data_IF_902287341224
#
_entry.id   IF_902287341224
#
_cell.length_a   1.000
_cell.length_b   1.000
_cell.length_c   1.000
_cell.angle_alpha   90.00
_cell.angle_beta   90.00
_cell.angle_gamma   90.00
#
_symmetry.space_group_name_H-M   'P 1'
#
loop_
_entity.id
_entity.type
_entity.pdbx_description
1 polymer ?
#
# COMPACT_ATOMS: atom_id res chain seq x y z
N UNK A 1 28.82 -10.67 -21.14
CA UNK A 1 28.49 -11.34 -19.20
C UNK A 1 28.45 -10.59 -18.03
N UNK A 2 28.77 -9.26 -18.70
CA UNK A 2 27.69 -8.57 -17.58
C UNK A 2 26.17 -8.11 -17.86
N UNK A 3 25.47 -8.29 -18.82
CA UNK A 3 24.36 -8.32 -19.33
C UNK A 3 23.61 -8.99 -18.37
N UNK A 4 23.54 -10.51 -18.89
CA UNK A 4 23.03 -12.10 -18.68
C UNK A 4 23.17 -11.69 -17.43
N UNK A 5 23.90 -11.82 -16.22
CA UNK A 5 24.25 -11.30 -14.92
C UNK A 5 22.68 -10.37 -14.16
N UNK A 6 22.76 -9.64 -15.08
CA UNK A 6 22.15 -8.90 -14.73
C UNK A 6 20.50 -8.93 -14.68
N UNK A 7 20.27 -9.91 -15.69
CA UNK A 7 18.84 -10.53 -15.55
C UNK A 7 18.98 -11.52 -14.46
N UNK A 8 20.07 -12.81 -14.69
CA UNK A 8 20.16 -13.74 -12.97
C UNK A 8 19.88 -12.83 -11.48
N UNK A 9 19.89 -11.45 -11.70
CA UNK A 9 20.04 -10.94 -10.41
C UNK A 9 18.15 -10.30 -10.34
N UNK A 10 17.88 -10.13 -11.36
CA UNK A 10 16.42 -10.09 -11.60
C UNK A 10 15.19 -11.03 -11.70
N UNK A 11 15.92 -12.34 -11.85
CA UNK A 11 14.63 -13.37 -12.21
C UNK A 11 14.66 -14.08 -10.74
N UNK A 12 15.56 -13.95 -9.79
CA UNK A 12 15.39 -14.82 -8.14
C UNK A 12 14.51 -14.29 -7.78
N UNK A 13 14.54 -12.99 -7.36
CA UNK A 13 13.13 -12.47 -6.52
C UNK A 13 12.22 -12.19 -7.54
N UNK A 14 12.19 -12.62 -8.40
CA UNK A 14 11.10 -12.54 -9.30
C UNK A 14 9.96 -14.01 -9.49
N UNK A 15 11.02 -15.19 -9.46
CA UNK A 15 10.52 -16.47 -9.28
C UNK A 15 10.33 -16.36 -7.81
N UNK A 16 10.95 -16.09 -6.58
CA UNK A 16 10.23 -15.93 -5.63
C UNK A 16 8.98 -15.02 -5.22
N UNK A 17 8.77 -14.11 -5.48
CA UNK A 17 7.80 -13.68 -5.54
C UNK A 17 6.60 -14.04 -6.67
N UNK A 18 6.78 -14.28 -7.64
CA UNK A 18 5.77 -15.82 -7.74
C UNK A 18 5.51 -16.81 -7.27
N UNK A 19 6.28 -17.54 -6.26
CA UNK A 19 6.46 -18.67 -5.45
C UNK A 19 5.15 -18.27 -4.77
N UNK A 20 5.45 -17.05 -3.78
CA UNK A 20 4.56 -16.19 -2.62
C UNK A 20 3.42 -15.75 -3.14
N UNK A 21 3.11 -15.57 -4.46
CA UNK A 21 1.68 -15.24 -4.91
C UNK A 21 0.75 -16.60 -5.53
N UNK A 22 1.43 -17.25 -6.18
CA UNK A 22 1.08 -18.90 -6.34
C UNK A 22 0.43 -19.45 -4.79
N UNK A 23 1.41 -19.24 -3.90
CA UNK A 23 1.23 -19.79 -2.50
C UNK A 23 0.10 -19.25 -2.07
N UNK A 24 0.12 -17.98 -2.22
CA UNK A 24 -0.99 -17.50 -1.09
C UNK A 24 -2.34 -17.31 -1.89
N UNK A 25 -2.71 -17.91 -3.73
CA UNK A 25 -3.67 -17.61 -4.46
C UNK A 25 -4.48 -18.78 -3.89
N UNK A 26 -3.61 -20.02 -3.98
CA UNK A 26 -4.17 -21.42 -3.54
C UNK A 26 -4.13 -21.81 -1.84
N UNK A 27 -4.07 -20.72 -0.82
CA UNK A 27 -4.71 -20.23 0.21
C UNK A 27 -6.03 -19.45 0.79
N UNK A 28 -6.30 -18.63 -0.16
CA UNK A 28 -7.45 -18.02 -0.02
C UNK A 28 -9.00 -18.69 0.04
N UNK A 29 -9.56 -18.41 0.90
CA UNK A 29 -10.68 -19.48 0.95
C UNK A 29 -11.94 -19.15 0.54
N UNK A 30 -12.22 -17.73 0.22
CA UNK A 30 -12.85 -17.29 -0.72
C UNK A 30 -12.37 -17.13 -2.37
N UNK A 31 -14.00 -17.38 -3.18
CA UNK A 31 -13.72 -17.10 -4.49
C UNK A 31 -13.50 -15.54 -4.71
N UNK A 32 -13.82 -14.50 -4.03
CA UNK A 32 -14.31 -13.02 -4.00
C UNK A 32 -12.50 -13.05 -4.06
N UNK A 33 -11.49 -13.36 -3.12
CA UNK A 33 -10.42 -13.07 -2.66
C UNK A 33 -9.41 -13.30 -3.61
N UNK A 34 -9.83 -14.31 -4.61
CA UNK A 34 -8.97 -15.16 -5.67
C UNK A 34 -9.66 -14.42 -7.21
N UNK A 35 -10.47 -13.69 -6.88
CA UNK A 35 -10.94 -13.13 -7.78
C UNK A 35 -9.99 -11.47 -8.16
N UNK A 36 -10.32 -10.78 -6.94
CA UNK A 36 -9.04 -9.48 -6.44
C UNK A 36 -8.10 -9.61 -6.57
N UNK A 37 -7.26 -10.89 -6.09
CA UNK A 37 -5.81 -11.38 -6.59
C UNK A 37 -5.11 -11.82 -7.63
N UNK A 38 -6.11 -11.87 -8.57
CA UNK A 38 -5.79 -12.65 -9.96
C UNK A 38 -5.21 -12.00 -10.99
N UNK A 39 -5.42 -10.53 -10.61
CA UNK A 39 -4.62 -9.55 -11.65
C UNK A 39 -2.89 -9.03 -11.37
N UNK A 40 -2.89 -9.59 -9.75
CA UNK A 40 -1.29 -9.80 -9.05
C UNK A 40 -0.38 -10.79 -9.53
N UNK A 41 -1.01 -12.24 -9.49
CA UNK A 41 -0.81 -12.93 -10.35
C UNK A 41 0.00 -13.35 -11.61
N UNK A 42 -1.17 -12.42 -12.80
CA UNK A 42 -0.78 -12.74 -13.47
C UNK A 42 0.08 -11.29 -14.23
N UNK A 43 0.39 -10.08 -13.32
CA UNK A 43 1.25 -9.57 -13.45
C UNK A 43 2.69 -9.94 -12.84
N UNK A 44 2.65 -10.74 -11.77
CA UNK A 44 3.88 -11.54 -11.29
C UNK A 44 3.98 -12.51 -12.77
N UNK A 45 3.37 -13.32 -12.77
CA UNK A 45 3.85 -13.93 -14.37
C UNK A 45 4.22 -13.18 -14.95
N UNK A 46 3.53 -12.45 -16.23
CA UNK A 46 4.23 -11.26 -16.74
C UNK A 46 5.33 -10.80 -16.52
N UNK A 47 6.17 -10.28 -15.26
CA UNK A 47 7.51 -9.76 -15.31
C UNK A 47 8.02 -10.71 -15.04
N UNK A 48 7.89 -12.22 -14.54
CA UNK A 48 8.69 -13.43 -14.72
C UNK A 48 9.19 -13.94 -16.34
N UNK A 49 8.05 -13.77 -17.05
CA UNK A 49 7.93 -14.12 -17.90
C UNK A 49 8.84 -12.96 -19.35
N UNK A 50 8.50 -12.06 -18.90
CA UNK A 50 9.50 -10.87 -19.42
C UNK A 50 10.97 -10.86 -19.46
N UNK A 51 11.02 -11.04 -18.29
CA UNK A 51 12.56 -11.18 -17.77
C UNK A 51 13.11 -12.23 -18.14
N UNK A 52 12.48 -13.45 -18.68
CA UNK A 52 12.90 -14.99 -18.73
C UNK A 52 13.22 -14.73 -20.60
N UNK A 53 12.56 -13.91 -21.13
CA UNK A 53 12.13 -13.47 -22.58
C UNK A 53 13.25 -12.54 -23.21
N UNK A 54 14.07 -11.57 -22.24
CA UNK A 54 14.39 -11.19 -22.50
C UNK A 54 16.10 -11.71 -22.43
N UNK A 55 15.92 -12.56 -21.41
CA UNK A 55 17.59 -13.14 -21.12
C UNK A 55 17.85 -14.34 -21.97
N UNK A 56 16.85 -14.76 -22.76
CA UNK A 56 16.48 -15.74 -23.82
C UNK A 56 16.64 -14.82 -25.55
N UNK A 57 17.02 -13.44 -25.21
CA UNK A 57 16.99 -12.47 -26.60
C UNK A 57 15.78 -12.71 -27.51
N UNK A 58 14.73 -13.04 -26.98
CA UNK A 58 13.34 -12.83 -27.86
C UNK A 58 12.40 -11.83 -26.93
N UNK A 59 12.83 -10.66 -27.90
CA UNK A 59 12.20 -9.61 -27.70
C UNK A 59 10.50 -9.67 -27.60
N UNK A 60 10.58 -10.37 -29.06
CA UNK A 60 8.86 -10.16 -29.46
C UNK A 60 7.89 -10.67 -28.49
N UNK A 61 8.71 -11.68 -27.82
CA UNK A 61 7.89 -12.28 -26.38
C UNK A 61 7.64 -11.06 -25.22
N UNK A 62 8.83 -10.72 -24.76
CA UNK A 62 9.12 -9.87 -24.11
C UNK A 62 7.86 -8.89 -23.79
N UNK A 63 8.11 -8.49 -25.26
CA UNK A 63 6.51 -7.36 -25.40
C UNK A 63 5.46 -7.78 -25.38
N UNK A 64 5.30 -9.14 -25.77
CA UNK A 64 3.37 -9.79 -25.50
C UNK A 64 3.37 -9.95 -23.66
N UNK A 65 4.74 -10.28 -23.02
CA UNK A 65 4.50 -10.30 -21.77
C UNK A 65 4.17 -8.75 -21.32
N UNK A 66 5.10 -7.73 -21.26
CA UNK A 66 4.97 -6.59 -21.18
C UNK A 66 3.29 -5.99 -21.47
N UNK A 67 2.57 -6.36 -22.67
CA UNK A 67 1.19 -6.03 -23.02
C UNK A 67 0.50 -6.68 -21.84
N UNK A 68 0.83 -8.09 -21.73
CA UNK A 68 0.17 -8.88 -20.66
C UNK A 68 0.06 -7.86 -19.07
N UNK A 69 1.32 -7.59 -18.72
CA UNK A 69 1.28 -6.93 -17.51
C UNK A 69 0.68 -5.83 -17.13
N UNK A 70 0.37 -5.07 -18.16
CA UNK A 70 -0.40 -3.79 -18.61
C UNK A 70 -2.04 -3.74 -18.43
N UNK A 71 -2.50 -4.69 -19.34
CA UNK A 71 -3.72 -5.37 -19.27
C UNK A 71 -4.25 -5.75 -18.09
N UNK A 72 -3.94 -6.39 -17.52
CA UNK A 72 -3.91 -7.10 -16.02
C UNK A 72 -3.66 -6.16 -15.32
N UNK A 73 -3.15 -5.15 -14.82
CA UNK A 73 -3.11 -3.46 -14.07
C UNK A 73 -4.21 -2.88 -14.60
N UNK A 74 -4.25 -2.68 -16.00
CA UNK A 74 -6.00 -1.74 -16.17
C UNK A 74 -7.18 -2.70 -15.63
N UNK A 75 -7.16 -3.50 -15.93
CA UNK A 75 -8.25 -4.51 -15.70
C UNK A 75 -8.40 -4.20 -14.13
N UNK A 76 -7.17 -4.47 -13.15
CA UNK A 76 -7.44 -4.18 -11.89
C UNK A 76 -7.96 -2.70 -11.30
N UNK A 77 -7.57 -1.90 -11.71
CA UNK A 77 -7.52 -0.36 -11.61
C UNK A 77 -8.92 -0.23 -12.06
N UNK A 78 -9.85 -0.48 -12.98
CA UNK A 78 -10.80 -0.41 -13.68
C UNK A 78 -11.62 -1.11 -12.86
N UNK A 79 -11.07 -2.44 -12.47
CA UNK A 79 -12.31 -3.18 -11.64
C UNK A 79 -12.25 -2.05 -10.02
N UNK A 80 -11.60 -2.33 -9.91
CA UNK A 80 -11.27 -1.24 -8.17
C UNK A 80 -12.52 -0.03 -8.56
N UNK A 81 -11.92 0.42 -9.53
CA UNK A 81 -13.05 2.17 -9.54
C UNK A 81 -13.82 2.05 -9.98
N UNK A 82 -14.55 1.00 -10.43
CA UNK A 82 -15.94 0.85 -10.53
C UNK A 82 -16.75 0.28 -9.44
N UNK A 83 -16.20 -0.78 -8.39
CA UNK A 83 -16.41 -1.18 -7.17
C UNK A 83 -16.52 -0.31 -6.09
N UNK A 84 -15.36 0.95 -6.04
CA UNK A 84 -15.31 1.94 -5.37
C UNK A 84 -16.65 3.24 -5.95
N UNK A 85 -16.55 3.19 -6.89
CA UNK A 85 -18.38 3.93 -7.17
C UNK A 85 -19.53 3.46 -7.30
N UNK A 86 -19.29 2.26 -7.29
CA UNK A 86 -20.65 1.54 -6.70
C UNK A 86 -20.81 1.26 -5.19
N UNK A 87 -19.93 1.49 -4.77
CA UNK A 87 -19.89 1.21 -2.81
C UNK A 87 -20.35 2.85 -2.78
N UNK A 88 -19.62 4.06 -3.41
CA UNK A 88 -19.64 5.14 -3.17
C UNK A 88 -21.10 5.89 -3.42
N UNK A 89 -21.85 5.01 -4.05
CA UNK A 89 -23.35 5.21 -4.76
C UNK A 89 -24.41 4.22 -3.83
N UNK A 90 -23.78 3.55 -2.98
CA UNK A 90 -24.93 2.21 -2.09
C UNK A 90 -24.58 3.33 -0.92
N UNK A 91 -23.55 3.54 -0.12
CA UNK A 91 -23.47 4.74 0.77
C UNK A 91 -24.32 6.26 0.69
N UNK A 92 -24.82 6.62 -0.20
CA UNK A 92 -25.39 7.43 -0.52
C UNK A 92 -24.10 8.98 -0.84
N UNK A 93 -22.95 8.25 -0.73
CA UNK A 93 -21.50 9.06 -0.60
C UNK A 93 -21.32 9.72 -2.48
N UNK A 94 -22.42 10.35 -2.49
CA UNK A 94 -21.50 11.26 -3.99
C UNK A 94 -20.77 12.00 -4.16
N UNK A 95 -20.48 12.62 -3.07
CA UNK A 95 -18.82 13.39 -3.17
C UNK A 95 -17.39 12.23 -3.46
N UNK A 96 -17.54 10.96 -2.95
CA UNK A 96 -16.85 10.23 -2.63
C UNK A 96 -16.49 9.96 -3.95
N UNK A 97 -17.52 9.47 -4.49
CA UNK A 97 -17.56 8.98 -6.33
C UNK A 97 -17.19 10.06 -7.12
N UNK A 98 -17.43 11.42 -7.10
CA UNK A 98 -16.55 12.28 -7.84
C UNK A 98 -15.32 12.37 -7.92
N UNK A 99 -14.38 11.27 -6.72
CA UNK A 99 -12.94 11.09 -6.88
C UNK A 99 -12.23 10.12 -7.87
N UNK A 100 -13.02 8.89 -7.98
CA UNK A 100 -13.03 8.32 -9.09
C UNK A 100 -12.97 8.60 -10.80
N UNK A 101 -13.56 9.59 -10.92
CA UNK A 101 -13.70 10.53 -12.05
C UNK A 101 -11.96 10.13 -13.02
N UNK A 102 -11.44 11.28 -12.14
CA UNK A 102 -10.22 11.98 -12.52
C UNK A 102 -9.10 10.28 -12.91
N UNK A 103 -9.06 9.31 -11.94
CA UNK A 103 -8.65 8.34 -12.44
C UNK A 103 -9.15 7.17 -13.39
N UNK A 104 -10.17 7.05 -13.77
CA UNK A 104 -11.34 7.33 -15.00
C UNK A 104 -10.30 7.95 -16.60
N UNK A 105 -10.18 9.02 -16.15
CA UNK A 105 -9.99 9.67 -16.90
C UNK A 105 -7.63 9.01 -17.32
N UNK A 106 -7.46 8.86 -16.37
CA UNK A 106 -5.94 8.73 -16.64
C UNK A 106 -5.83 7.55 -17.16
N UNK A 107 -6.92 6.11 -16.56
CA UNK A 107 -6.68 5.26 -17.08
C UNK A 107 -7.19 5.12 -18.67
N UNK A 108 -8.41 6.16 -19.10
CA UNK A 108 -8.73 6.31 -20.47
C UNK A 108 -7.42 6.34 -21.31
N UNK A 109 -6.39 7.84 -21.01
CA UNK A 109 -5.38 8.56 -21.72
C UNK A 109 -4.27 7.69 -21.42
N UNK A 110 -4.27 6.03 -20.46
CA UNK A 110 -3.43 5.12 -20.61
C UNK A 110 -3.59 3.85 -21.81
N UNK A 111 -4.94 3.91 -21.38
CA UNK A 111 -5.15 2.86 -22.85
C UNK A 111 -5.26 3.66 -24.47
N UNK A 112 -5.58 4.91 -24.45
CA UNK A 112 -5.43 5.62 -25.59
C UNK A 112 -4.24 5.92 -26.19
N UNK A 113 -3.39 6.09 -25.28
CA UNK A 113 -1.44 6.02 -25.40
C UNK A 113 -1.09 4.80 -25.68
N UNK A 114 -1.49 3.65 -25.19
CA UNK A 114 -0.80 2.59 -25.40
C UNK A 114 -1.51 1.29 -26.62
N UNK A 115 -2.67 1.36 -26.67
CA UNK A 115 -3.50 0.42 -27.57
C UNK A 115 -3.93 1.40 -28.53
N UNK A 116 -4.05 2.84 -28.93
CA UNK A 116 -4.53 3.86 -29.64
C UNK A 116 -3.43 3.67 -30.76
N UNK A 117 -4.34 2.75 -31.84
CA UNK A 117 -3.02 2.93 -33.02
C UNK A 117 -2.78 4.42 -33.63
N UNK A 118 -1.42 4.40 -34.23
CA UNK A 118 -0.74 5.38 -34.55
C UNK A 118 -1.51 5.41 -35.91
N UNK A 119 -2.72 5.42 -36.85
CA UNK A 119 -3.07 5.24 -37.83
C UNK A 119 -2.40 6.70 -38.55
N UNK A 120 -2.01 6.28 -39.33
CA UNK A 120 -1.40 7.56 -40.23
C UNK A 120 -2.74 8.90 -40.21
N UNK A 121 -1.84 9.70 -39.44
CA UNK A 121 -2.07 11.43 -39.71
C UNK A 121 -0.95 12.14 -40.01
N UNK A 122 -1.11 13.52 -41.25
CA UNK A 122 -0.26 14.13 -42.00
C UNK A 122 0.31 14.51 -40.32
N UNK A 123 1.51 15.06 -40.17
CA UNK A 123 1.55 16.03 -39.56
C UNK A 123 0.75 17.25 -39.89
N UNK A 124 -0.37 17.40 -39.16
CA UNK A 124 -0.79 18.92 -38.65
C UNK A 124 -0.24 19.10 -37.28
N UNK A 125 0.96 20.03 -37.34
CA UNK A 125 1.78 20.38 -35.98
C UNK A 125 0.56 21.63 -35.22
N UNK A 126 -0.81 21.18 -34.65
CA UNK A 126 -1.26 22.27 -34.35
C UNK A 126 -0.51 22.53 -32.88
N UNK A 127 -0.08 23.33 -32.42
CA UNK A 127 1.41 24.04 -31.72
C UNK A 127 -0.04 23.83 -30.94
N UNK A 128 -0.61 23.10 -29.68
CA UNK A 128 -1.55 23.42 -28.87
C UNK A 128 -0.45 23.95 -27.82
N UNK A 129 -0.64 25.30 -27.62
CA UNK A 129 -0.29 26.36 -26.32
C UNK A 129 -0.57 25.61 -25.05
N UNK A 130 -1.48 25.22 -24.96
CA UNK A 130 -1.94 23.99 -24.05
C UNK A 130 -2.04 23.01 -24.01
N UNK A 131 -1.17 22.36 -22.87
CA UNK A 131 -1.00 20.97 -22.55
C UNK A 131 -2.26 20.60 -22.34
N UNK A 132 -3.03 20.29 -22.33
CA UNK A 132 -4.45 19.34 -21.51
C UNK A 132 -3.33 18.36 -20.39
N UNK A 133 -2.65 17.51 -20.95
CA UNK A 133 -2.32 16.42 -20.10
C UNK A 133 -1.68 17.31 -18.99
N UNK A 134 -1.00 18.17 -19.45
CA UNK A 134 -0.70 19.25 -18.23
C UNK A 134 -1.44 19.49 -17.17
N UNK A 135 -2.60 20.11 -17.58
CA UNK A 135 -3.60 20.81 -16.65
C UNK A 135 -3.82 19.34 -15.94
N UNK A 136 -4.50 18.73 -16.48
CA UNK A 136 -5.27 17.33 -15.55
C UNK A 136 -4.12 17.02 -15.09
N UNK A 137 -2.30 16.80 -15.15
CA UNK A 137 -1.83 16.08 -13.68
C UNK A 137 -1.88 17.34 -13.39
N UNK A 138 -1.95 18.66 -13.27
CA UNK A 138 -2.08 19.36 -12.20
C UNK A 138 -2.64 19.42 -11.16
N UNK A 139 -4.16 19.37 -11.60
CA UNK A 139 -5.32 19.09 -11.52
C UNK A 139 -5.46 17.83 -10.47
N UNK A 140 -4.63 17.06 -10.98
CA UNK A 140 -4.54 15.66 -10.21
C UNK A 140 -3.91 15.70 -8.73
N UNK A 141 -2.48 16.13 -9.14
CA UNK A 141 -1.78 16.62 -8.04
C UNK A 141 -1.96 17.17 -6.94
N UNK A 142 -3.77 18.50 -7.41
CA UNK A 142 -3.68 19.59 -6.12
C UNK A 142 -5.10 18.56 -5.74
N UNK A 143 -5.62 17.73 -6.04
CA UNK A 143 -6.96 16.59 -5.52
C UNK A 143 -6.20 15.90 -4.81
N UNK A 144 -5.70 14.99 -5.47
CA UNK A 144 -4.85 14.38 -4.36
C UNK A 144 -4.03 14.64 -3.24
N UNK A 145 -3.47 16.22 -3.28
CA UNK A 145 -2.50 16.50 -1.91
C UNK A 145 -3.81 17.02 -1.16
N UNK A 146 -4.90 17.52 -2.10
CA UNK A 146 -5.97 18.06 -0.78
C UNK A 146 -6.87 17.16 -0.30
N UNK A 147 -7.11 16.01 -0.91
CA UNK A 147 -7.62 14.90 0.02
C UNK A 147 -6.35 14.40 1.04
N UNK A 148 -4.87 14.10 0.44
CA UNK A 148 -4.33 13.85 1.53
C UNK A 148 -4.40 14.94 2.52
N UNK A 149 -4.19 16.29 2.59
CA UNK A 149 -4.18 17.22 3.44
C UNK A 149 -5.59 17.09 4.50
N UNK A 150 -6.58 16.76 4.21
CA UNK A 150 -8.07 16.91 4.92
C UNK A 150 -7.94 15.18 5.44
N UNK A 151 -7.22 14.28 5.10
CA UNK A 151 -7.42 12.91 5.51
C UNK A 151 -6.73 12.96 6.69
N UNK A 152 -4.87 13.29 6.40
CA UNK A 152 -4.20 13.79 7.53
C UNK A 152 -4.28 14.99 8.49
N UNK A 153 -5.32 16.40 8.33
CA UNK A 153 -5.89 16.95 9.20
C UNK A 153 -7.19 16.09 10.11
N UNK A 154 -7.54 15.56 9.83
CA UNK A 154 -9.02 15.40 10.22
C UNK A 154 -8.02 13.96 11.27
N UNK A 155 -7.29 13.30 10.61
CA UNK A 155 -6.84 11.86 11.30
C UNK A 155 -5.75 11.96 12.52
N UNK A 156 -5.02 13.34 12.03
CA UNK A 156 -4.36 13.91 13.61
C UNK A 156 -5.08 14.49 14.32
N UNK A 157 -5.97 15.03 14.23
CA UNK A 157 -7.00 15.67 15.39
C UNK A 157 -7.79 14.67 16.22
N UNK A 158 -8.25 13.18 15.63
CA UNK A 158 -8.68 12.24 16.05
C UNK A 158 -7.86 11.82 17.42
N UNK A 159 -6.51 11.52 16.47
CA UNK A 159 -5.22 11.01 16.90
C UNK A 159 -4.83 11.70 18.59
N UNK A 160 -4.80 12.88 18.36
CA UNK A 160 -4.62 13.92 19.70
C UNK A 160 -5.60 13.87 20.42
N UNK A 161 -6.48 13.74 20.17
CA UNK A 161 -8.04 13.76 21.32
C UNK A 161 -7.80 12.43 21.98
N UNK A 162 -7.36 11.49 21.10
CA UNK A 162 -7.44 9.92 21.94
C UNK A 162 -5.64 10.31 22.48
N UNK A 163 -4.91 10.80 22.31
CA UNK A 163 -3.81 10.51 23.78
C UNK A 163 -4.24 11.75 24.39
N UNK A 164 -4.93 12.72 24.62
CA UNK A 164 -5.42 13.29 25.53
C UNK A 164 -6.13 12.75 26.58
N UNK A 165 -7.15 12.33 25.88
CA UNK A 165 -8.30 11.31 26.33
C UNK A 165 -7.53 9.90 27.42
N UNK A 166 -6.04 9.43 26.70
CA UNK A 166 -5.52 8.66 27.33
C UNK A 166 -4.34 8.68 28.38
N UNK A 167 -4.58 9.85 28.71
CA UNK A 167 -3.30 11.01 29.63
C UNK A 167 -3.77 10.03 30.66
N UNK A 168 -2.35 9.40 31.04
CA UNK A 168 -2.20 8.70 33.05
C UNK A 168 -2.78 7.10 32.51
N UNK A 169 -3.20 6.71 31.24
CA UNK A 169 -3.48 5.38 31.35
C UNK A 169 -2.31 4.30 31.47
N UNK A 170 -1.78 3.30 32.03
CA UNK A 170 -0.62 2.41 31.99
C UNK A 170 -1.20 1.18 31.00
N UNK A 171 0.23 0.97 30.62
CA UNK A 171 -0.03 -0.14 29.53
C UNK A 171 0.21 -1.73 30.57
N UNK A 172 -1.01 -2.69 29.66
CA UNK A 172 -0.75 -3.90 30.55
C UNK A 172 -0.67 -4.87 29.12
N UNK A 173 -0.73 -6.52 29.20
CA UNK A 173 -0.64 -7.00 28.47
C UNK A 173 -2.17 -8.18 28.65
N UNK A 174 -2.64 -8.15 27.12
CA UNK A 174 -4.49 -8.46 27.08
C UNK A 174 -3.91 -9.96 26.75
N UNK A 175 -5.19 -11.23 26.86
CA UNK A 175 -5.40 -12.20 25.98
C UNK A 175 -6.00 -12.72 25.56
N UNK A 176 -6.28 -12.65 24.35
CA UNK A 176 -7.07 -12.84 23.37
C UNK A 176 -7.91 -14.19 23.74
N UNK A 177 -9.16 -14.25 24.73
CA UNK A 177 -9.71 -15.37 25.53
C UNK A 177 -11.36 -15.68 24.65
N UNK A 178 -11.79 -15.45 23.84
CA UNK A 178 -12.95 -15.61 22.47
C UNK A 178 -13.31 -14.57 21.09
N UNK A 179 -13.82 -15.39 20.42
CA UNK A 179 -14.78 -14.58 19.47
C UNK A 179 -16.19 -14.15 19.91
N UNK A 180 -16.83 -13.38 19.58
CA UNK A 180 -18.03 -13.30 20.07
C UNK A 180 -18.67 -13.17 18.69
N UNK A 181 -19.43 -13.87 18.40
CA UNK A 181 -20.19 -14.13 16.71
C UNK A 181 -21.02 -13.61 16.25
N UNK A 182 -21.62 -13.11 17.37
CA UNK A 182 -23.66 -12.57 17.25
C UNK A 182 -24.02 -11.38 16.61
N UNK A 183 -22.30 -10.48 15.98
CA UNK A 183 -22.36 -9.82 15.38
C UNK A 183 -22.08 -10.29 13.73
N UNK A 184 -22.59 -8.98 12.71
CA UNK A 184 -21.86 -9.48 10.82
C UNK A 184 -20.42 -9.17 11.17
N UNK A 185 -19.89 -8.60 12.38
CA UNK A 185 -18.43 -8.17 12.47
C UNK A 185 -18.20 -8.60 13.64
N UNK A 186 -16.91 -10.30 13.95
CA UNK A 186 -17.12 -10.71 14.99
C UNK A 186 -16.21 -9.75 16.36
N UNK A 187 -16.63 -9.17 17.60
CA UNK A 187 -16.12 -8.70 18.74
C UNK A 187 -14.93 -9.86 19.18
N UNK A 188 -13.80 -8.87 19.76
CA UNK A 188 -12.58 -9.81 20.51
C UNK A 188 -12.75 -9.75 21.63
N UNK A 189 -13.04 -10.52 22.31
CA UNK A 189 -12.72 -10.76 23.99
C UNK A 189 -11.37 -10.79 24.47
N UNK A 190 -10.69 -9.78 25.19
CA UNK A 190 -9.80 -9.43 25.51
C UNK A 190 -9.91 -9.66 27.28
N UNK A 191 -8.89 -10.36 27.78
CA UNK A 191 -8.72 -10.66 29.29
C UNK A 191 -7.09 -10.14 29.71
N UNK A 192 -7.47 -9.20 30.44
CA UNK A 192 -6.23 -8.55 31.69
C UNK A 192 -6.47 -8.71 33.16
N UNK A 193 -5.28 -8.57 33.35
CA UNK A 193 -5.20 -8.92 35.00
C UNK A 193 -4.35 -7.25 35.52
N UNK A 194 -5.09 -6.78 36.34
CA UNK A 194 -4.52 -5.67 37.33
C UNK A 194 -5.06 -5.70 38.66
N UNK A 195 -3.38 -5.92 39.46
CA UNK A 195 -3.82 -6.25 40.93
C UNK A 195 -4.41 -7.43 41.16
N UNK A 196 -3.89 -8.28 40.20
CA UNK A 196 -4.61 -9.57 40.64
C UNK A 196 -6.26 -9.52 40.23
N UNK A 197 -7.32 -8.79 39.82
CA UNK A 197 -8.13 -8.93 39.32
C UNK A 197 -7.96 -9.10 37.77
N UNK A 198 -9.42 -9.85 37.44
CA UNK A 198 -9.47 -10.13 35.84
C UNK A 198 -10.54 -8.97 35.21
N UNK A 199 -10.08 -8.31 34.29
CA UNK A 199 -10.62 -7.42 33.82
C UNK A 199 -11.18 -8.15 32.22
N UNK A 200 -12.08 -7.67 31.41
CA UNK A 200 -12.35 -8.27 29.91
C UNK A 200 -12.64 -7.03 29.48
N UNK A 201 -12.41 -6.96 28.42
CA UNK A 201 -12.38 -5.83 27.03
C UNK A 201 -12.72 -6.22 25.59
N UNK A 202 -14.13 -5.89 25.13
CA UNK A 202 -14.69 -6.41 24.15
C UNK A 202 -13.91 -4.90 22.88
N UNK A 203 -13.37 -5.46 21.80
CA UNK A 203 -13.19 -4.89 21.06
C UNK A 203 -13.63 -5.02 19.60
N UNK A 204 -14.07 -4.31 18.66
CA UNK A 204 -14.13 -4.85 17.06
C UNK A 204 -13.06 -5.54 16.31
N UNK A 205 -13.37 -6.27 15.19
CA UNK A 205 -12.35 -6.80 14.18
C UNK A 205 -12.62 -5.72 13.50
N UNK A 206 -11.70 -5.20 13.23
CA UNK A 206 -11.41 -4.06 12.04
C UNK A 206 -10.56 -4.61 10.64
N UNK A 207 -10.50 -5.67 10.29
CA UNK A 207 -9.58 -6.03 9.52
C UNK A 207 -10.27 -7.73 9.33
N UNK A 208 -9.94 -8.36 8.08
CA UNK A 208 -9.86 -9.39 7.93
C UNK A 208 -8.84 -10.89 8.29
N UNK A 209 -8.28 -10.14 9.20
CA UNK A 209 -7.15 -10.62 9.75
C UNK A 209 -7.71 -11.21 11.40
N UNK A 210 -8.25 -12.55 11.32
CA UNK A 210 -8.50 -13.01 12.83
C UNK A 210 -7.33 -13.07 13.37
N UNK A 211 -7.33 -12.72 14.72
CA UNK A 211 -5.91 -12.85 15.55
C UNK A 211 -6.07 -14.33 16.08
N UNK A 212 -5.47 -15.10 16.91
CA UNK A 212 -5.40 -16.80 17.00
C UNK A 212 -6.00 -16.45 18.41
N UNK A 213 -6.70 -17.52 19.40
CA UNK A 213 -6.73 -17.28 20.90
C UNK A 213 -5.94 -17.23 21.56
N UNK A 214 -5.54 -17.06 22.48
CA UNK A 214 -4.08 -16.93 23.12
C UNK A 214 -3.16 -16.44 22.82
N UNK A 215 -3.51 -15.20 21.66
CA UNK A 215 -3.08 -14.40 21.38
C UNK A 215 -2.64 -12.93 22.23
N UNK A 216 -1.89 -12.45 22.31
CA UNK A 216 -1.32 -10.75 23.28
C UNK A 216 -1.53 -9.56 22.37
N UNK A 217 -2.17 -9.11 23.40
CA UNK A 217 -2.15 -6.95 22.71
C UNK A 217 -1.90 -6.62 23.82
N UNK A 218 -1.18 -5.45 23.36
CA UNK A 218 -0.89 -4.47 24.10
C UNK A 218 -2.45 -3.48 24.33
N UNK A 219 -2.84 -3.44 25.76
CA UNK A 219 -3.89 -2.79 26.45
C UNK A 219 -3.74 -1.82 27.43
N UNK A 220 -4.15 -0.73 26.51
CA UNK A 220 -3.96 0.63 27.42
C UNK A 220 -5.43 0.80 28.60
N UNK A 221 -5.01 1.21 29.73
CA UNK A 221 -5.97 1.27 30.85
C UNK A 221 -6.29 2.07 31.84
N UNK A 222 -6.99 2.97 32.16
CA UNK A 222 -7.23 4.03 33.37
C UNK A 222 -6.82 3.40 34.95
N UNK A 223 -5.85 3.11 35.46
CA UNK A 223 -5.00 2.89 36.98
C UNK A 223 -6.19 3.41 38.01
N UNK A 224 -7.20 4.48 37.78
CA UNK A 224 -8.54 4.90 38.35
C UNK A 224 -9.37 4.10 38.78
N UNK A 225 -9.92 3.45 37.14
CA UNK A 225 -11.10 3.21 36.61
C UNK A 225 -10.63 1.78 35.52
N UNK A 226 -10.00 0.96 36.20
CA UNK A 226 -9.34 0.00 34.93
C UNK A 226 -10.08 -1.16 34.38
N UNK A 227 -11.50 -0.95 34.47
CA UNK A 227 -12.69 -1.20 33.59
C UNK A 227 -12.72 -0.58 32.35
N UNK A 228 -12.10 0.68 32.19
CA UNK A 228 -12.04 1.70 31.17
C UNK A 228 -10.59 1.46 30.43
N UNK A 229 -10.73 0.26 29.14
CA UNK A 229 -9.85 0.17 28.86
C UNK A 229 -9.47 0.06 27.07
N UNK A 230 -8.88 -0.11 26.35
CA UNK A 230 -8.72 0.41 24.80
C UNK A 230 -7.34 -1.02 24.23
N UNK A 231 -7.41 -1.01 23.31
CA UNK A 231 -6.75 -1.87 22.53
C UNK A 231 -5.39 -0.68 21.93
N UNK A 232 -4.48 -0.93 21.72
CA UNK A 232 -3.44 -0.16 21.76
C UNK A 232 -3.15 -0.37 19.83
N UNK A 233 -3.26 0.84 18.99
CA UNK A 233 -2.81 0.70 17.50
C UNK A 233 -4.29 0.49 16.74
N UNK A 234 -5.22 -0.46 17.48
CA UNK A 234 -6.26 -0.68 16.32
C UNK A 234 -7.42 0.21 16.27
N UNK A 235 -6.98 1.33 16.01
CA UNK A 235 -8.12 3.24 15.90
C UNK A 235 -7.92 3.32 14.67
N UNK A 236 -9.71 3.22 14.17
CA UNK A 236 -9.68 3.73 13.48
C UNK A 236 -9.26 5.41 12.11
N UNK A 237 -8.80 6.09 13.65
CA UNK A 237 -8.28 7.24 13.36
C UNK A 237 -6.60 7.13 12.56
N UNK A 238 -6.27 6.49 13.33
CA UNK A 238 -4.79 6.01 12.71
C UNK A 238 -4.58 5.04 11.51
N UNK A 239 -5.77 4.51 10.96
CA UNK A 239 -5.90 3.91 9.54
C UNK A 239 -6.18 5.67 8.90
N UNK A 240 -6.77 6.33 9.31
CA UNK A 240 -7.00 7.35 8.55
C UNK A 240 -6.01 8.01 7.85
N UNK A 241 -4.77 8.33 9.17
CA UNK A 241 -3.63 8.90 8.90
C UNK A 241 -2.53 7.77 7.98
N UNK A 242 -2.55 6.62 7.77
CA UNK A 242 -1.69 5.78 7.23
C UNK A 242 -2.71 5.58 5.93
N UNK A 243 -3.54 6.39 5.34
CA UNK A 243 -4.06 6.14 4.26
C UNK A 243 -4.05 8.17 3.84
N UNK A 244 -4.24 8.55 4.28
CA UNK A 244 -3.70 10.22 4.13
C UNK A 244 -1.91 9.78 3.51
N UNK A 245 -0.77 8.93 4.20
CA UNK A 245 0.54 9.41 3.95
C UNK A 245 0.04 8.65 2.62
N UNK A 246 -0.57 7.83 1.83
CA UNK A 246 -0.63 6.99 0.61
C UNK A 246 -0.62 8.10 0.00
N UNK A 247 -1.81 9.12 -0.16
CA UNK A 247 -2.02 10.33 -0.98
C UNK A 247 -1.14 11.59 -0.73
N UNK A 248 -0.81 11.34 -0.01
CA UNK A 248 0.44 12.61 0.14
C UNK A 248 1.31 12.19 -0.75
N UNK A 249 2.05 10.95 -0.41
CA UNK A 249 3.17 10.49 -1.16
C UNK A 249 3.08 9.81 -2.69
N UNK A 250 1.65 9.65 -3.20
CA UNK A 250 1.49 9.39 -4.60
C UNK A 250 1.34 11.15 -4.93
N UNK A 251 0.48 11.79 -4.42
CA UNK A 251 0.83 13.30 -5.52
C UNK A 251 2.03 13.73 -5.67
N UNK A 252 2.87 13.50 -3.80
CA UNK A 252 4.19 13.83 -4.37
C UNK A 252 4.78 12.99 -5.70
N UNK A 253 5.09 11.67 -5.79
CA UNK A 253 5.63 10.92 -6.71
C UNK A 253 5.44 11.32 -7.94
N UNK A 254 4.17 11.74 -8.32
CA UNK A 254 3.03 12.49 -9.43
C UNK A 254 3.79 13.79 -9.87
N UNK A 255 3.59 14.92 -8.88
CA UNK A 255 4.58 16.32 -9.05
C UNK A 255 6.14 15.78 -9.63
N UNK A 256 6.88 15.16 -8.86
CA UNK A 256 8.36 14.65 -8.78
C UNK A 256 8.25 14.05 -10.41
N UNK A 257 7.48 13.63 -10.89
CA UNK A 257 8.08 12.84 -12.26
C UNK A 257 7.07 13.68 -13.28
N UNK A 258 6.42 14.36 -12.92
CA UNK A 258 5.99 16.06 -14.04
C UNK A 258 7.54 16.79 -14.21
N UNK A 259 8.22 17.13 -12.69
CA UNK A 259 9.03 18.56 -13.00
C UNK A 259 10.12 16.96 -13.36
N UNK A 260 10.68 16.16 -13.41
CA UNK A 260 11.22 15.06 -13.73
C UNK A 260 11.68 15.31 -15.20
N UNK A 261 10.64 15.35 -16.37
CA UNK A 261 9.96 15.75 -17.46
C UNK A 261 10.70 17.07 -17.98
N UNK A 262 10.23 18.17 -17.38
CA UNK A 262 11.07 19.29 -17.71
C UNK A 262 12.39 19.19 -17.72
N UNK A 263 13.11 19.85 -19.10
CA UNK A 263 14.49 19.31 -19.22
C UNK A 263 15.91 20.15 -18.14
N UNK A 264 15.25 20.58 -16.96
CA UNK A 264 16.04 21.78 -15.93
C UNK A 264 16.24 20.60 -14.67
N UNK A 265 15.85 19.68 -14.17
CA UNK A 265 16.43 18.88 -13.10
C UNK A 265 15.78 17.28 -13.19
N UNK A 266 16.64 16.83 -14.27
CA UNK A 266 15.98 15.05 -14.57
C UNK A 266 16.72 14.13 -13.31
N UNK A 267 18.06 14.35 -13.00
CA UNK A 267 18.86 13.61 -12.07
C UNK A 267 18.46 13.91 -10.29
N UNK A 268 17.91 15.18 -10.07
CA UNK A 268 17.46 15.19 -8.53
C UNK A 268 16.26 15.13 -8.33
N UNK A 269 15.41 14.94 -9.24
CA UNK A 269 13.90 14.57 -9.06
C UNK A 269 13.76 13.09 -8.97
N UNK A 270 14.81 12.14 -9.91
CA UNK A 270 14.62 10.95 -9.73
C UNK A 270 15.13 10.27 -8.76
N UNK A 271 16.08 10.86 -7.78
CA UNK A 271 16.80 10.40 -7.12
C UNK A 271 16.26 10.87 -5.35
N UNK A 272 15.31 12.05 -5.88
CA UNK A 272 14.27 12.28 -4.75
C UNK A 272 13.10 11.50 -4.69
N UNK A 273 12.47 11.04 -5.61
CA UNK A 273 11.37 9.99 -5.97
C UNK A 273 12.15 8.77 -4.91
N UNK A 274 12.95 8.30 -5.24
CA UNK A 274 13.30 6.78 -4.94
C UNK A 274 13.41 6.77 -3.82
N UNK A 275 13.65 8.23 -3.23
CA UNK A 275 14.23 8.45 -1.65
C UNK A 275 12.19 8.75 -0.91
N UNK A 276 11.60 8.74 -1.54
CA UNK A 276 10.09 9.39 -1.06
C UNK A 276 9.54 7.66 -0.48
N UNK A 277 9.82 7.33 -2.30
CA UNK A 277 9.30 5.80 -2.37
C UNK A 277 9.89 5.04 -1.45
N UNK A 278 10.92 4.89 -1.20
CA UNK A 278 11.84 4.21 -0.11
C UNK A 278 11.20 4.57 1.35
N UNK A 279 11.13 5.53 1.58
CA UNK A 279 10.51 5.71 3.11
C UNK A 279 8.69 5.50 2.95
N UNK A 280 7.76 5.59 2.00
CA UNK A 280 7.02 5.47 1.89
C UNK A 280 6.68 3.77 2.40
N UNK A 281 7.53 2.72 1.36
CA UNK A 281 7.43 1.37 1.69
C UNK A 281 7.48 0.88 3.11
N UNK A 282 8.27 1.96 3.98
CA UNK A 282 9.12 1.68 5.25
C UNK A 282 8.27 1.73 6.44
N UNK A 283 7.50 3.22 6.09
CA UNK A 283 6.28 3.66 6.87
C UNK A 283 5.52 2.85 6.81
N UNK A 284 4.90 2.54 5.63
CA UNK A 284 3.71 1.86 5.39
C UNK A 284 3.41 0.65 5.72
N UNK A 285 4.96 -0.28 5.47
CA UNK A 285 4.82 -1.48 6.77
C UNK A 285 5.13 -1.34 7.87
N UNK A 286 5.61 -0.92 8.91
CA UNK A 286 5.74 -0.17 9.88
C UNK A 286 4.30 -0.15 10.83
N UNK A 287 3.81 0.92 9.71
CA UNK A 287 2.40 1.87 10.59
C UNK A 287 1.70 0.62 9.93
N UNK A 288 1.50 -0.36 9.13
CA UNK A 288 0.35 -1.59 8.93
C UNK A 288 0.71 -2.65 10.02
N UNK A 289 1.98 -3.19 10.58
CA UNK A 289 2.41 -3.89 11.75
C UNK A 289 1.78 -3.25 12.96
N UNK A 290 1.94 -1.58 12.96
CA UNK A 290 1.43 -1.29 14.09
C UNK A 290 0.06 -1.47 14.20
N UNK A 291 -0.52 -0.74 13.08
CA UNK A 291 -2.37 -1.17 13.48
C UNK A 291 -2.86 -2.49 13.44
N UNK A 292 -2.01 -3.63 12.80
CA UNK A 292 -2.53 -5.23 13.23
C UNK A 292 -1.99 -5.63 14.61
N UNK A 293 -1.08 -5.14 15.15
CA UNK A 293 -0.92 -5.57 16.70
C UNK A 293 -0.46 -4.58 17.77
N UNK A 294 -0.55 -3.26 17.64
CA UNK A 294 -0.76 -2.51 18.38
C UNK A 294 0.80 -2.14 19.22
N UNK A 295 1.94 -2.79 18.07
CA UNK A 295 3.63 -2.56 18.39
C UNK A 295 3.76 -2.63 16.71
N UNK A 296 5.52 -2.01 17.59
CA UNK A 296 5.76 -2.22 15.99
C UNK A 296 7.03 -3.33 15.56
N UNK A 297 6.99 -4.89 16.81
CA UNK A 297 7.44 -6.27 16.54
C UNK A 297 6.80 -6.99 15.80
N UNK A 298 7.75 -6.98 14.53
CA UNK A 298 7.33 -8.48 13.28
C UNK A 298 7.10 -9.61 14.03
N UNK A 299 7.81 -9.97 15.41
CA UNK A 299 7.61 -11.08 15.66
C UNK A 299 6.56 -11.43 16.36
N UNK A 300 5.62 -10.37 16.96
CA UNK A 300 4.66 -10.80 17.79
C UNK A 300 3.66 -10.59 16.64
N UNK A 301 3.78 -10.12 15.36
CA UNK A 301 3.07 -10.20 13.97
C UNK A 301 2.56 -11.29 13.81
N UNK A 302 3.65 -12.52 13.69
CA UNK A 302 3.96 -14.42 13.89
C UNK A 302 3.14 -14.41 14.67
N UNK A 303 3.63 -14.24 16.18
CA UNK A 303 3.02 -14.71 17.17
C UNK A 303 1.31 -14.57 17.11
N UNK A 304 0.74 -13.51 16.64
CA UNK A 304 -0.85 -13.20 17.01
C UNK A 304 -1.51 -13.95 16.65
N UNK A 305 -0.86 -14.11 15.06
CA UNK A 305 -2.04 -14.83 13.91
C UNK A 305 -1.27 -16.43 13.55
N UNK A 306 -2.58 -17.14 13.44
CA UNK A 306 -2.27 -18.23 12.49
C UNK A 306 -1.19 -18.55 11.29
N UNK A 307 -1.13 -19.67 10.98
CA UNK A 307 0.03 -19.68 9.43
C UNK A 307 -0.76 -19.27 8.74
N UNK A 308 -2.19 -19.44 8.13
CA UNK A 308 -2.87 -18.92 7.21
C UNK A 308 -2.94 -17.59 7.12
N UNK A 309 -2.46 -16.89 8.02
CA UNK A 309 -2.62 -15.39 7.42
C UNK A 309 -1.10 -14.84 7.63
N UNK A 310 -0.38 -15.51 7.63
CA UNK A 310 1.22 -15.38 7.34
C UNK A 310 1.21 -14.52 6.23
N UNK A 311 0.92 -15.00 4.87
CA UNK A 311 1.09 -14.14 3.88
C UNK A 311 0.93 -12.88 3.52
N UNK A 312 -0.24 -12.33 3.95
CA UNK A 312 -0.16 -10.63 4.14
C UNK A 312 0.71 -10.14 5.35
N UNK A 313 1.51 -10.71 5.99
CA UNK A 313 2.18 -9.95 6.92
C UNK A 313 3.60 -10.06 6.47
N UNK A 314 3.40 -11.47 5.86
CA UNK A 314 5.20 -11.81 4.84
C UNK A 314 5.40 -9.85 3.85
N UNK A 315 3.76 -9.88 3.24
CA UNK A 315 4.07 -8.95 2.37
C UNK A 315 4.40 -7.18 3.59
N UNK A 316 3.96 -7.29 4.28
CA UNK A 316 4.56 -6.04 4.87
C UNK A 316 5.84 -6.28 5.26
N UNK A 317 6.81 -6.90 5.60
CA UNK A 317 7.66 -7.35 6.03
C UNK A 317 8.85 -6.85 4.56
N UNK A 318 8.00 -7.64 3.54
CA UNK A 318 8.86 -7.21 1.86
C UNK A 318 8.98 -5.64 1.96
N UNK A 319 7.84 -4.85 2.04
CA UNK A 319 7.40 -3.29 2.37
C UNK A 319 8.69 -2.67 3.00
N UNK A 320 8.90 -3.05 4.16
CA UNK A 320 10.16 -2.57 5.18
C UNK A 320 11.54 -2.95 4.39
N UNK A 321 11.64 -4.33 4.08
CA UNK A 321 12.96 -4.61 3.45
C UNK A 321 13.07 -3.83 1.91
N UNK A 322 12.24 -3.44 1.02
CA UNK A 322 11.77 -2.56 0.17
C UNK A 322 12.79 -1.25 0.38
N UNK A 323 11.92 -0.52 1.21
CA UNK A 323 12.33 0.31 1.53
C UNK A 323 13.52 0.79 2.04
N UNK A 324 14.00 -0.13 3.12
CA UNK A 324 15.74 -0.34 3.08
C UNK A 324 16.25 -0.32 1.88
N UNK A 325 16.25 -1.36 1.57
CA UNK A 325 17.02 -1.27 0.06
C UNK A 325 17.45 -0.19 -1.09
N UNK A 326 16.02 0.02 -1.48
CA UNK A 326 15.93 1.61 -2.00
C UNK A 326 17.15 3.02 -1.57
N UNK A 327 16.74 2.86 0.13
CA UNK A 327 17.87 3.87 0.61
C UNK A 327 18.93 3.45 0.61
N UNK A 328 19.43 2.41 0.65
CA UNK A 328 20.78 1.55 0.72
C UNK A 328 21.18 2.05 -0.69
N UNK A 329 20.67 1.85 -1.70
CA UNK A 329 21.15 1.74 -3.43
C UNK A 329 21.76 3.90 -3.73
N UNK A 330 20.40 4.33 -2.70
CA UNK A 330 20.52 5.75 -3.03
C UNK A 330 21.39 6.45 -2.04
N UNK A 331 21.60 6.02 -0.90
CA UNK A 331 22.98 6.61 -0.07
C UNK A 331 24.33 6.19 -1.03
N UNK A 332 24.39 4.60 -1.74
CA UNK A 332 25.66 4.60 -2.49
C UNK A 332 25.52 5.71 -3.72
N UNK A 333 24.54 5.81 -4.00
CA UNK A 333 24.57 6.57 -5.62
C UNK A 333 24.95 8.20 -4.86
N UNK A 334 24.71 8.69 -3.83
CA UNK A 334 25.03 10.16 -3.05
C UNK A 334 26.52 10.37 -2.64
N UNK A 335 26.98 8.93 -2.07
CA UNK A 335 28.31 9.21 -1.81
C UNK A 335 29.52 9.00 -3.07
N UNK A 336 28.64 8.15 -4.26
CA UNK A 336 29.63 8.56 -5.55
C UNK A 336 29.48 10.17 -5.92
N UNK A 337 28.72 9.85 -6.21
CA UNK A 337 28.43 11.45 -6.49
C UNK A 337 29.07 12.85 -6.08
N UNK A 338 29.21 12.66 -4.58
CA UNK A 338 30.13 13.26 -3.57
C UNK A 338 31.96 13.45 -3.52
N UNK A 339 32.15 11.79 -3.63
CA UNK A 339 33.54 11.17 -3.79
C UNK A 339 34.19 11.29 -5.52
N UNK A 340 33.10 11.17 -6.40
CA UNK A 340 33.69 11.41 -7.86
C UNK A 340 34.18 13.09 -8.41
N UNK A 341 34.11 14.07 -7.17
CA UNK A 341 34.22 15.37 -7.43
C UNK A 341 35.56 15.51 -6.53
N UNK A 342 36.31 14.50 -6.13
CA UNK A 342 37.80 14.67 -5.79
C UNK A 342 38.44 13.86 -6.83
#
# INVERSE_FOLDING_TARGET
MKQKWMFIIQLIPSIFINLILFWTFFHFSSVIECIIFLPFLICGISVLGKTISLFLEKEKIARFFENLFTISLLVYVVGFLIVWFAVSISNNNFFLSLFAIPFFIIVFLIIKKKFGQPKYSKKIRIQSYFNLANICTFLLIGVTFGIGLLLFANGLSDVLDDIEQMQGFQETTGTLTQYNENTSMPNLLYSYSVDGKIYLLEAALNTDLVPRIGSTRIILFDPAHPDRAILKGNNSNFLLLLVSFIFLTVSFAIGCAFVSNYRKFPKISKNLLNIVVGLFFFFMGFGLIYYLTGSISIIRAFQNYSPSNYPPIIILIFFILAGILIFIEQAKQIYKIVHAKK
#
